data_IF_793540372762
#
_entry.id   IF_793540372762
#
_cell.length_a   1.000
_cell.length_b   1.000
_cell.length_c   1.000
_cell.angle_alpha   90.00
_cell.angle_beta   90.00
_cell.angle_gamma   90.00
#
_symmetry.space_group_name_H-M   'P 1'
#
loop_
_entity.id
_entity.type
_entity.pdbx_description
1 polymer ?
#
# COMPACT_ATOMS: atom_id res chain seq x y z
N UNK A 1 1.07 6.51 10.68
CA UNK A 1 -0.41 6.63 9.34
C UNK A 1 0.52 6.68 8.17
N UNK A 2 1.76 7.29 7.57
CA UNK A 2 2.80 7.19 6.68
C UNK A 2 3.34 5.47 7.25
N UNK A 3 3.78 4.85 7.78
CA UNK A 3 4.36 3.19 7.40
C UNK A 3 3.20 2.83 6.76
N UNK A 4 1.84 2.87 7.09
CA UNK A 4 0.49 2.02 7.12
C UNK A 4 -0.01 2.32 5.60
N UNK A 5 0.40 3.60 5.56
CA UNK A 5 0.15 3.73 3.58
C UNK A 5 0.94 3.39 2.61
N UNK A 6 2.23 3.49 3.08
CA UNK A 6 3.10 2.79 2.83
C UNK A 6 2.97 1.19 2.47
N UNK A 7 2.43 0.36 3.34
CA UNK A 7 2.05 -1.14 3.83
C UNK A 7 1.33 -1.19 2.70
N UNK A 8 0.21 -0.34 2.43
CA UNK A 8 -1.13 -0.28 1.70
C UNK A 8 -0.51 -0.16 0.18
N UNK A 9 0.40 0.85 -0.09
CA UNK A 9 0.72 1.46 -1.12
C UNK A 9 1.22 0.03 -1.90
N UNK A 10 2.01 -0.41 -1.22
CA UNK A 10 2.87 -2.13 -1.53
C UNK A 10 1.69 -2.96 -1.95
N UNK A 11 1.16 -3.26 -1.56
CA UNK A 11 -0.03 -4.49 -1.65
C UNK A 11 -0.77 -4.00 -2.59
N UNK A 12 -0.90 -2.75 -2.73
CA UNK A 12 -1.01 -2.33 -4.20
C UNK A 12 -0.90 -2.44 -5.21
N UNK A 13 0.68 -2.09 -5.51
CA UNK A 13 1.33 -2.48 -6.57
C UNK A 13 1.57 -3.75 -6.73
N UNK A 14 1.76 -4.71 -5.75
CA UNK A 14 1.07 -6.44 -5.92
C UNK A 14 0.08 -6.87 -6.91
N UNK A 15 -1.12 -5.99 -6.53
CA UNK A 15 -2.42 -6.57 -7.21
C UNK A 15 -1.77 -6.06 -8.67
N UNK A 16 -1.60 -4.85 -9.07
CA UNK A 16 -1.28 -4.34 -10.27
C UNK A 16 -0.72 -5.24 -11.22
N UNK A 17 0.50 -6.42 -10.69
CA UNK A 17 1.29 -6.81 -11.25
C UNK A 17 0.09 -8.10 -11.88
N UNK A 18 -0.31 -8.31 -11.01
CA UNK A 18 -1.75 -9.46 -11.54
C UNK A 18 -2.72 -9.39 -12.38
N UNK A 19 -2.58 -7.88 -12.93
CA UNK A 19 -3.45 -7.20 -14.14
C UNK A 19 -4.39 -6.78 -13.87
N UNK A 20 -4.30 -6.13 -12.63
CA UNK A 20 -5.89 -5.57 -11.94
C UNK A 20 -5.36 -3.96 -12.31
N UNK A 21 -6.55 -3.26 -12.40
CA UNK A 21 -6.47 -1.69 -12.51
C UNK A 21 -6.16 -0.98 -11.33
N UNK A 22 -5.92 0.06 -11.40
CA UNK A 22 -5.19 0.82 -10.33
C UNK A 22 -6.50 1.47 -9.14
N UNK A 23 -7.66 2.07 -9.66
CA UNK A 23 -9.04 1.44 -9.03
C UNK A 23 -9.29 0.65 -8.28
N UNK A 24 -8.93 -0.51 -8.99
CA UNK A 24 -9.66 -1.66 -8.52
C UNK A 24 -8.68 -2.17 -7.14
N UNK A 25 -7.38 -2.03 -7.28
CA UNK A 25 -6.72 -2.23 -6.77
C UNK A 25 -6.89 -1.21 -5.45
N UNK A 26 -6.25 0.09 -5.20
CA UNK A 26 -6.85 0.77 -4.08
C UNK A 26 -8.13 0.11 -3.86
N UNK A 27 -9.39 0.02 -4.07
CA UNK A 27 -10.23 -0.17 -3.96
C UNK A 27 -10.59 -1.54 -3.11
N UNK A 28 -9.77 -2.72 -3.53
CA UNK A 28 -9.58 -3.73 -2.37
C UNK A 28 -8.69 -3.33 -1.47
N UNK A 29 -7.98 -2.66 -1.46
CA UNK A 29 -7.07 -2.40 -0.33
C UNK A 29 -8.04 -1.48 0.66
N UNK A 30 -8.48 -0.52 0.81
CA UNK A 30 -9.57 0.07 0.67
C UNK A 30 -10.42 -0.26 1.72
N UNK A 31 -11.28 -1.34 1.11
CA UNK A 31 -12.20 -2.24 1.62
C UNK A 31 -11.50 -3.03 2.79
N UNK A 32 -10.78 -3.51 2.09
CA UNK A 32 -9.83 -4.64 3.39
C UNK A 32 -9.23 -3.16 4.63
N UNK A 33 -8.85 -2.52 4.19
CA UNK A 33 -7.69 -1.61 5.70
C UNK A 33 -8.64 -0.83 6.32
N UNK A 34 -9.72 -0.19 5.32
CA UNK A 34 -10.78 0.67 5.67
C UNK A 34 -10.13 1.88 7.00
N UNK A 35 -11.09 2.10 7.84
CA UNK A 35 -10.88 3.01 9.03
C UNK A 35 -8.68 3.09 9.77
N UNK A 36 -8.45 1.84 9.29
CA UNK A 36 -7.09 2.08 9.98
C UNK A 36 -6.03 2.53 9.02
N UNK A 37 -6.10 2.61 7.57
CA UNK A 37 -5.44 3.88 7.40
C UNK A 37 -5.94 5.08 6.89
N UNK A 38 -7.50 4.91 6.73
CA UNK A 38 -8.03 6.31 6.38
C UNK A 38 -9.05 6.70 7.60
N UNK A 39 -8.58 7.27 8.91
CA UNK A 39 -9.84 7.29 9.58
C UNK A 39 -10.34 7.98 9.33
N UNK A 40 -11.84 8.08 9.38
CA UNK A 40 -13.08 9.50 9.03
C UNK A 40 -13.12 9.49 7.66
N UNK A 41 -12.35 8.71 6.86
CA UNK A 41 -12.22 9.22 5.10
C UNK A 41 -13.37 7.86 4.55
N UNK A 42 -14.46 8.85 3.54
CA UNK A 42 -14.94 8.11 2.98
C UNK A 42 -14.05 7.24 2.00
N UNK A 43 -14.99 6.08 1.99
CA UNK A 43 -13.91 5.34 1.17
C UNK A 43 -13.59 5.35 -0.67
N UNK A 44 -14.60 6.46 -0.92
CA UNK A 44 -14.19 6.96 -2.20
C UNK A 44 -12.90 7.80 -2.35
N UNK A 45 -12.62 8.58 -1.36
CA UNK A 45 -11.87 9.57 -0.98
C UNK A 45 -10.45 9.04 -0.41
N UNK A 46 -10.46 8.21 0.17
CA UNK A 46 -9.52 7.18 0.39
C UNK A 46 -8.94 6.45 -0.40
N UNK A 47 -9.57 5.95 -1.74
CA UNK A 47 -9.50 5.40 -2.80
C UNK A 47 -8.18 5.95 -3.59
N UNK A 48 -8.91 7.36 -3.60
CA UNK A 48 -8.04 8.79 -4.42
C UNK A 48 -7.22 8.84 -3.54
N UNK A 49 -6.77 9.27 -2.41
CA UNK A 49 -5.84 9.39 -1.71
C UNK A 49 -4.53 8.43 -1.14
N UNK A 50 -5.15 6.97 -1.57
CA UNK A 50 -4.24 6.12 -1.56
C UNK A 50 -3.63 5.90 -2.80
N UNK A 51 -4.11 6.04 -4.08
CA UNK A 51 -3.47 6.10 -5.47
C UNK A 51 -2.40 7.16 -5.56
N UNK A 52 -3.14 8.77 -5.31
CA UNK A 52 -2.54 9.75 -4.94
C UNK A 52 -0.97 9.71 -4.33
N UNK A 53 -0.82 9.04 -3.00
CA UNK A 53 -0.34 8.50 -2.09
C UNK A 53 1.09 6.98 -3.06
N UNK A 54 0.38 6.31 -3.58
CA UNK A 54 1.16 5.89 -4.21
C UNK A 54 2.12 5.85 -4.96
N UNK A 55 1.47 7.01 -5.98
CA UNK A 55 1.99 7.91 -6.89
C UNK A 55 3.33 8.39 -6.44
N UNK A 56 3.51 9.36 -5.31
CA UNK A 56 3.84 9.85 -4.65
C UNK A 56 5.09 8.86 -4.42
N UNK A 57 5.16 7.84 -3.70
CA UNK A 57 6.00 7.07 -2.97
C UNK A 57 7.42 6.61 -4.11
N UNK A 58 6.33 6.35 -5.43
CA UNK A 58 7.16 5.68 -6.66
C UNK A 58 7.79 6.99 -7.70
N UNK A 59 7.34 8.37 -7.65
CA UNK A 59 8.18 9.25 -8.17
C UNK A 59 9.32 9.83 -7.46
N UNK A 60 9.68 9.36 -5.75
CA UNK A 60 10.74 9.60 -5.06
C UNK A 60 11.70 9.35 -5.67
N UNK A 61 12.66 10.09 -6.51
CA UNK A 61 13.89 9.84 -6.74
C UNK A 61 15.05 10.08 -6.01
N UNK A 62 15.21 10.91 -5.47
CA UNK A 62 16.10 11.98 -4.76
C UNK A 62 15.68 13.53 -3.86
N UNK A 63 13.78 13.44 -3.34
CA UNK A 63 13.60 14.99 -2.52
C UNK A 63 13.50 14.82 -1.53
N UNK A 64 13.15 15.70 -0.78
CA UNK A 64 13.21 15.70 0.86
C UNK A 64 12.41 15.76 1.60
N UNK A 65 12.15 14.99 2.82
CA UNK A 65 11.06 14.96 3.42
C UNK A 65 11.78 13.37 4.12
N UNK A 66 12.12 13.86 5.69
CA UNK A 66 12.20 12.54 6.47
C UNK A 66 11.15 11.28 6.25
N UNK A 67 10.15 12.31 6.14
CA UNK A 67 8.69 11.09 6.70
C UNK A 67 8.62 10.35 4.89
N UNK A 68 8.39 11.32 4.19
CA UNK A 68 8.53 10.69 2.76
C UNK A 68 9.40 9.36 2.35
N UNK A 69 10.62 9.86 2.97
CA UNK A 69 12.04 8.58 2.47
C UNK A 69 11.45 7.71 3.60
N UNK A 70 11.26 7.83 4.76
CA UNK A 70 10.74 6.16 5.61
C UNK A 70 9.55 5.46 5.22
N UNK A 71 8.55 6.64 4.57
CA UNK A 71 7.29 5.73 3.87
C UNK A 71 8.02 4.82 2.34
N UNK A 72 8.87 5.77 1.77
CA UNK A 72 9.33 4.86 0.16
C UNK A 72 10.35 3.31 0.99
N UNK A 73 11.30 3.80 1.97
CA UNK A 73 11.83 2.88 2.53
C UNK A 73 10.91 1.20 2.96
N UNK A 74 10.06 1.87 3.49
CA UNK A 74 8.83 0.72 4.28
C UNK A 74 8.06 -0.10 2.80
N UNK A 75 7.78 0.97 1.98
CA UNK A 75 7.82 0.52 0.41
C UNK A 75 8.08 -0.46 0.11
N UNK A 76 9.67 -0.27 -0.19
CA UNK A 76 10.26 -1.31 -0.87
C UNK A 76 10.76 -2.73 -0.05
N UNK A 77 10.85 -2.17 1.20
CA UNK A 77 11.09 -3.43 2.34
C UNK A 77 10.04 -4.42 2.18
N UNK A 78 8.90 -4.50 2.17
CA UNK A 78 7.73 -4.53 2.13
C UNK A 78 7.13 -5.53 0.61
N UNK A 79 7.79 -4.81 -0.59
CA UNK A 79 8.25 -5.28 -1.85
C UNK A 79 8.91 -6.87 -1.85
N UNK A 80 10.31 -6.46 -1.38
CA UNK A 80 11.36 -7.14 -1.24
C UNK A 80 11.12 -8.57 -0.17
N UNK A 81 10.03 -8.48 0.98
CA UNK A 81 9.53 -9.62 1.70
C UNK A 81 8.64 -10.26 1.22
N UNK A 82 7.83 -9.68 0.19
CA UNK A 82 6.45 -10.47 -0.82
C UNK A 82 7.42 -11.41 -1.64
N UNK A 83 8.27 -10.78 -2.90
CA UNK A 83 9.32 -11.32 -3.68
C UNK A 83 9.87 -12.49 -3.65
N UNK A 84 10.43 -12.55 -1.88
CA UNK A 84 11.18 -13.14 -1.54
C UNK A 84 10.41 -14.53 -1.34
N UNK A 85 9.18 -14.31 -0.51
CA UNK A 85 7.95 -15.05 -0.36
C UNK A 85 7.71 -16.68 -1.98
N UNK A 86 7.63 -15.91 -2.87
CA UNK A 86 7.27 -16.05 -3.85
C UNK A 86 5.36 -15.76 -4.48
N UNK A 87 5.01 -15.38 -3.49
CA UNK A 87 3.64 -15.34 -3.01
C UNK A 87 2.64 -14.73 -4.67
N UNK A 88 1.53 -15.36 -5.21
CA UNK A 88 1.16 -14.70 -5.87
C UNK A 88 0.32 -13.10 -5.35
N UNK A 89 0.15 -12.69 -6.29
CA UNK A 89 -0.67 -10.88 -6.26
C UNK A 89 -1.29 -10.42 -5.03
N UNK A 90 -1.96 -11.92 -5.27
CA UNK A 90 -3.73 -11.55 -4.44
C UNK A 90 -3.19 -12.19 -2.42
N UNK A 91 -2.47 -13.20 -3.00
CA UNK A 91 -2.14 -13.99 -1.36
C UNK A 91 -1.27 -13.37 -1.12
N UNK A 92 -0.11 -12.19 -1.57
CA UNK A 92 0.85 -11.39 -1.28
C UNK A 92 0.02 -10.53 -0.59
N UNK A 93 -1.08 -9.10 -1.02
CA UNK A 93 -1.68 -8.72 -0.79
C UNK A 93 -2.78 -8.70 0.90
N UNK A 94 -3.32 -10.01 0.54
CA UNK A 94 -3.76 -10.61 1.50
C UNK A 94 -3.07 -11.27 2.89
N UNK A 95 -1.93 -11.34 2.96
CA UNK A 95 -1.23 -11.86 4.04
C UNK A 95 -0.57 -10.05 4.27
N UNK A 96 -0.04 -9.47 3.58
CA UNK A 96 0.17 -7.84 4.23
C UNK A 96 -0.88 -7.42 5.02
N UNK A 97 -2.04 -7.82 4.45
CA UNK A 97 -3.04 -6.88 5.16
C UNK A 97 -3.35 -7.41 6.25
N UNK A 98 -3.05 -8.77 6.47
CA UNK A 98 -3.49 -9.47 7.75
C UNK A 98 -2.32 -9.16 8.16
N UNK A 99 -1.67 -9.04 8.06
CA UNK A 99 -0.44 -8.62 9.41
C UNK A 99 -0.25 -7.66 9.59
N UNK A 100 -1.23 -6.73 8.98
CA UNK A 100 -1.22 -4.84 9.41
C UNK A 100 -2.74 -5.15 10.68
N UNK A 101 -3.39 -5.96 10.01
CA UNK A 101 -4.85 -6.81 10.98
C UNK A 101 -4.18 -7.00 12.37
N UNK A 102 -3.32 -7.89 12.22
CA UNK A 102 -2.99 -8.50 13.78
C UNK A 102 -2.03 -7.56 14.47
N UNK A 103 -1.14 -6.82 13.65
CA UNK A 103 -0.17 -6.23 14.30
C UNK A 103 -0.86 -5.02 15.11
N UNK A 104 -2.18 -4.91 15.73
CA UNK A 104 -2.62 -3.77 16.66
C UNK A 104 -2.41 -4.42 17.89
#
# INVERSE_FOLDING_TARGET
MAFKKAVAAAAMTKLLEGAYSKDYAAFYVITQLGDMVFPSEITREAAEALKEFHGKILAIKAVKGKEESVARFHYHECLKQINGYRFDPKFSADTLIKTLRLGQ
#
